data_IF_526607666600
#
_entry.id   IF_526607666600
#
_cell.length_a   1.000
_cell.length_b   1.000
_cell.length_c   1.000
_cell.angle_alpha   90.00
_cell.angle_beta   90.00
_cell.angle_gamma   90.00
#
_symmetry.space_group_name_H-M   'P 1'
#
loop_
_entity.id
_entity.type
_entity.pdbx_description
1 polymer ?
#
# COMPACT_ATOMS: atom_id res chain seq x y z
N UNK A 1 13.26 2.48 -32.85
CA UNK A 1 12.23 1.52 -32.99
C UNK A 1 10.48 1.33 -32.85
N UNK A 2 10.49 0.73 -33.71
CA UNK A 2 8.76 1.17 -33.25
C UNK A 2 8.37 -0.24 -32.69
N UNK A 3 7.56 -0.20 -31.47
CA UNK A 3 7.04 -1.94 -31.04
C UNK A 3 5.55 -1.76 -31.66
N UNK A 4 5.63 -3.05 -32.15
CA UNK A 4 4.61 -3.79 -32.74
C UNK A 4 3.36 -3.77 -31.98
N UNK A 5 1.78 -3.43 -31.90
CA UNK A 5 1.03 -3.90 -31.24
C UNK A 5 0.70 -4.92 -31.07
N UNK A 6 1.46 -6.05 -32.45
CA UNK A 6 0.73 -7.15 -32.10
C UNK A 6 1.62 -8.25 -30.91
N UNK A 7 3.06 -7.69 -30.29
CA UNK A 7 3.64 -7.92 -29.49
C UNK A 7 2.80 -7.64 -28.12
N UNK A 8 2.17 -6.81 -27.79
CA UNK A 8 1.30 -6.30 -26.77
C UNK A 8 0.43 -7.78 -25.87
N UNK A 9 0.96 -8.42 -25.29
CA UNK A 9 0.35 -9.36 -24.45
C UNK A 9 -0.83 -8.37 -23.73
N UNK A 10 -2.39 -8.85 -24.09
CA UNK A 10 -3.53 -8.10 -23.90
C UNK A 10 -3.32 -8.51 -22.14
N UNK A 11 -3.17 -7.99 -21.63
CA UNK A 11 -3.57 -8.41 -19.89
C UNK A 11 -5.06 -8.74 -19.27
N UNK A 12 -5.25 -9.78 -19.59
CA UNK A 12 -6.48 -10.15 -18.61
C UNK A 12 -6.88 -9.24 -17.47
N UNK A 13 -7.90 -8.27 -17.69
CA UNK A 13 -8.29 -7.62 -15.88
C UNK A 13 -8.25 -8.43 -14.75
N UNK A 14 -7.57 -8.12 -13.76
CA UNK A 14 -7.74 -9.26 -12.86
C UNK A 14 -9.02 -9.42 -12.06
N UNK A 15 -9.59 -10.86 -12.48
CA UNK A 15 -10.65 -10.95 -11.75
C UNK A 15 -10.50 -10.73 -10.43
N UNK A 16 -10.98 -10.39 -9.29
CA UNK A 16 -10.58 -9.83 -7.76
C UNK A 16 -10.99 -10.92 -7.07
N UNK A 17 -9.91 -11.54 -6.42
CA UNK A 17 -9.80 -12.80 -5.72
C UNK A 17 -8.28 -13.29 -5.25
N UNK A 18 -8.05 -11.70 -4.51
CA UNK A 18 -6.98 -11.53 -3.35
C UNK A 18 -7.62 -12.68 -2.33
N UNK A 19 -6.80 -13.47 -1.81
CA UNK A 19 -6.53 -14.58 -0.86
C UNK A 19 -5.33 -13.47 0.69
N UNK A 20 -5.21 -12.43 -0.07
CA UNK A 20 -4.44 -11.92 1.01
C UNK A 20 -5.33 -10.43 1.64
N UNK A 21 -4.56 -10.33 2.58
CA UNK A 21 -5.23 -8.72 3.32
C UNK A 21 -5.58 -7.80 2.94
N UNK A 22 -5.21 -8.00 1.83
CA UNK A 22 -5.54 -6.23 0.61
C UNK A 22 -6.09 -6.72 -0.90
N UNK A 23 -7.22 -6.09 -0.90
CA UNK A 23 -7.70 -6.81 -2.18
C UNK A 23 -6.95 -6.48 -3.20
N UNK A 24 -6.69 -7.57 -4.48
CA UNK A 24 -6.19 -6.94 -5.36
C UNK A 24 -7.51 -6.66 -7.03
N UNK A 25 -6.76 -5.47 -7.43
CA UNK A 25 -6.30 -4.26 -7.19
C UNK A 25 -6.79 -3.52 -5.88
N UNK A 26 -5.84 -3.09 -5.36
CA UNK A 26 -5.81 -1.95 -4.09
C UNK A 26 -5.55 -0.89 -4.95
N UNK A 27 -6.09 0.34 -4.59
CA UNK A 27 -5.77 1.63 -4.35
C UNK A 27 -3.86 1.73 -3.28
N UNK A 28 -3.17 2.73 -4.21
CA UNK A 28 -1.83 3.04 -3.20
C UNK A 28 -2.23 3.44 -2.01
N UNK A 29 -3.03 4.57 -1.80
CA UNK A 29 -3.84 4.50 -0.67
C UNK A 29 -3.97 3.80 0.62
N UNK A 30 -5.18 2.47 -0.23
CA UNK A 30 -5.63 1.27 0.63
C UNK A 30 -4.19 0.58 1.30
N UNK A 31 -3.26 0.07 0.38
CA UNK A 31 -1.32 -0.39 0.31
C UNK A 31 -0.74 0.51 1.59
N UNK A 32 -0.83 1.76 1.26
CA UNK A 32 -0.09 2.92 2.78
C UNK A 32 -0.64 2.09 3.78
N UNK A 33 -2.08 2.53 3.63
CA UNK A 33 -2.91 2.26 5.15
C UNK A 33 -3.11 0.99 5.53
N UNK A 34 -3.00 0.33 5.28
CA UNK A 34 -2.58 -1.59 5.47
C UNK A 34 -0.96 -1.49 6.41
N UNK A 35 0.05 -1.19 5.14
CA UNK A 35 1.01 -0.68 5.72
C UNK A 35 1.95 -0.12 6.86
N UNK A 36 0.96 1.03 7.15
CA UNK A 36 0.98 1.92 8.44
C UNK A 36 0.64 1.14 9.70
N UNK A 37 -0.72 0.56 9.39
CA UNK A 37 -1.67 -0.67 10.09
C UNK A 37 -0.43 -1.48 10.73
N UNK A 38 -0.20 -2.40 9.93
CA UNK A 38 0.62 -3.34 10.46
C UNK A 38 2.18 -3.26 10.59
N UNK A 39 2.95 -2.01 10.51
CA UNK A 39 4.06 -1.66 11.36
C UNK A 39 3.55 -1.20 12.81
N UNK A 40 2.71 -0.58 13.00
CA UNK A 40 2.01 -0.12 14.51
C UNK A 40 1.99 -1.10 14.97
N UNK A 41 1.38 -2.46 14.37
CA UNK A 41 1.19 -3.52 15.52
C UNK A 41 2.56 -4.64 15.75
N UNK A 42 3.34 -4.34 15.09
CA UNK A 42 4.72 -4.92 15.40
C UNK A 42 5.07 -4.12 15.89
N UNK A 43 5.38 -2.78 16.71
CA UNK A 43 6.17 -1.54 17.19
C UNK A 43 5.38 -1.95 18.49
N UNK A 44 4.16 -2.33 18.51
CA UNK A 44 3.07 -1.96 19.99
C UNK A 44 2.95 -0.38 20.21
N UNK A 45 2.72 0.05 18.90
CA UNK A 45 1.61 1.32 18.59
C UNK A 45 3.00 2.42 18.80
N UNK A 46 4.33 2.09 18.93
CA UNK A 46 5.68 2.89 18.64
C UNK A 46 5.29 3.49 17.31
N UNK A 47 4.32 4.89 17.05
CA UNK A 47 4.78 5.53 16.44
C UNK A 47 5.76 6.15 15.39
N UNK A 48 7.49 6.13 16.19
CA UNK A 48 8.57 6.22 15.76
C UNK A 48 9.49 5.60 15.48
N UNK A 49 8.95 4.25 16.20
CA UNK A 49 10.08 3.09 15.21
C UNK A 49 8.90 2.40 13.88
N UNK A 50 7.47 2.61 14.06
CA UNK A 50 6.88 2.11 12.90
C UNK A 50 7.25 3.18 11.39
N UNK A 51 7.40 4.45 11.92
CA UNK A 51 7.73 5.49 11.19
C UNK A 51 9.14 4.83 10.33
N UNK A 52 10.35 5.06 11.36
CA UNK A 52 11.37 4.54 10.65
C UNK A 52 11.88 3.04 9.64
N UNK A 53 10.92 1.80 10.13
CA UNK A 53 10.54 1.18 9.57
C UNK A 53 10.01 1.65 7.69
N UNK A 54 8.83 2.28 8.09
CA UNK A 54 8.27 2.55 6.67
C UNK A 54 9.26 3.53 5.99
N UNK A 55 10.03 4.31 6.48
CA UNK A 55 11.59 5.01 5.68
C UNK A 55 10.62 6.63 5.54
N UNK A 56 9.77 6.78 6.28
CA UNK A 56 8.89 7.94 6.61
C UNK A 56 9.17 8.80 7.77
N UNK A 57 9.10 10.02 7.59
CA UNK A 57 8.82 10.66 8.91
C UNK A 57 7.93 10.57 9.76
N UNK A 58 7.60 10.77 11.01
CA UNK A 58 6.84 10.76 12.29
C UNK A 58 5.28 10.88 11.67
N UNK A 59 5.46 12.90 10.78
CA UNK A 59 4.68 13.57 10.71
C UNK A 59 4.10 13.21 9.67
N UNK A 60 4.84 12.65 8.42
CA UNK A 60 3.77 11.76 7.15
C UNK A 60 3.37 10.56 7.83
N UNK A 61 3.93 9.86 9.01
CA UNK A 61 2.77 8.85 9.57
C UNK A 61 1.87 9.09 10.05
N UNK A 62 1.65 10.14 10.94
CA UNK A 62 0.54 11.23 11.45
C UNK A 62 -0.58 11.56 10.12
N UNK A 63 0.22 12.05 9.32
CA UNK A 63 -1.05 12.44 8.30
C UNK A 63 -1.89 11.22 7.41
N UNK A 64 -0.46 10.26 7.38
CA UNK A 64 -1.54 9.20 6.74
C UNK A 64 -2.71 8.16 7.50
N UNK A 65 -2.60 8.51 8.86
CA UNK A 65 -3.09 7.93 10.39
C UNK A 65 -4.75 8.90 10.11
N UNK A 66 -4.21 10.24 10.09
CA UNK A 66 -5.35 11.38 9.96
C UNK A 66 -5.75 11.19 8.78
N UNK A 67 -5.71 10.63 7.59
CA UNK A 67 -6.22 10.27 6.56
C UNK A 67 -7.73 9.42 6.69
N UNK A 68 -7.27 8.22 7.30
CA UNK A 68 -7.91 7.26 7.35
C UNK A 68 -8.62 6.52 8.28
N UNK A 69 -8.76 7.90 9.22
CA UNK A 69 -9.90 8.42 10.14
C UNK A 69 -11.38 9.15 9.83
N UNK A 70 -11.07 9.48 8.76
CA UNK A 70 -12.25 10.26 8.45
C UNK A 70 -13.43 9.44 7.36
#
# INVERSE_FOLDING_TARGET
GTLDPAHLIQHDRPMANGKGPLPFPATLDTIQAAAVKAALVQHDGNKTAAARQLGISRARLQRLLDRGED
#
